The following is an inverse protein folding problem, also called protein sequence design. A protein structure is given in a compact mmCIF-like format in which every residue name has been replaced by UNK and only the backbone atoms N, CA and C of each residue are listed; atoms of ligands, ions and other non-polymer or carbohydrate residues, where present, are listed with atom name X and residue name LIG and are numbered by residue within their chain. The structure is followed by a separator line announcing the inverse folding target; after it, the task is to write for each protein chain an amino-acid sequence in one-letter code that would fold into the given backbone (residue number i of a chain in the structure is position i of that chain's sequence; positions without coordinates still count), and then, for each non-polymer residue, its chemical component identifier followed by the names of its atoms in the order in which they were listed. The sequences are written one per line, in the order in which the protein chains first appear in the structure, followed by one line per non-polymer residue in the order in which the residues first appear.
data_IF_165386482630
#
_entry.id   IF_165386482630
#
_cell.length_a   1.000
_cell.length_b   1.000
_cell.length_c   1.000
_cell.angle_alpha   90.00
_cell.angle_beta   90.00
_cell.angle_gamma   90.00
#
_symmetry.space_group_name_H-M   'P 1'
#
loop_
_entity.id
_entity.type
_entity.pdbx_description
1 polymer ?
#
# COMPACT_ATOMS: atom_id res chain seq x y z
N UNK A 1 11.08 -0.38 8.43
CA UNK A 1 11.20 0.86 8.11
C UNK A 1 12.25 1.57 7.26
N UNK A 2 13.25 1.72 8.15
CA UNK A 2 14.53 2.07 7.74
C UNK A 2 15.10 1.76 6.38
N UNK A 3 15.29 -0.24 6.35
CA UNK A 3 15.74 -0.54 5.48
C UNK A 3 14.79 -0.40 3.81
N UNK A 4 13.50 0.26 4.15
CA UNK A 4 12.68 0.39 3.06
C UNK A 4 13.20 1.40 2.51
N UNK A 5 13.42 2.63 3.34
CA UNK A 5 13.42 4.03 3.11
C UNK A 5 14.51 4.15 2.22
N UNK A 6 15.64 3.27 2.79
CA UNK A 6 17.28 3.26 2.01
C UNK A 6 17.12 2.74 0.91
N UNK A 7 16.08 1.47 0.66
CA UNK A 7 16.08 0.89 -1.00
C UNK A 7 15.55 1.78 -1.74
N UNK A 8 14.05 2.87 -1.36
CA UNK A 8 13.07 3.65 -1.95
C UNK A 8 14.30 4.79 -2.31
N UNK A 9 15.30 5.14 -1.63
CA UNK A 9 15.80 6.07 -1.96
C UNK A 9 17.22 6.25 -3.04
N UNK A 10 17.79 4.66 -2.82
CA UNK A 10 18.50 3.87 -4.46
C UNK A 10 18.10 3.73 -5.45
N UNK A 11 16.93 3.10 -5.19
CA UNK A 11 16.17 2.97 -6.58
C UNK A 11 15.16 3.38 -6.95
N UNK A 12 14.66 4.51 -6.13
CA UNK A 12 13.63 5.31 -7.09
C UNK A 12 12.42 5.02 -7.53
N UNK A 13 11.58 3.83 -7.19
CA UNK A 13 10.52 3.50 -7.95
C UNK A 13 9.32 4.35 -7.40
N UNK A 14 8.60 4.42 -8.71
CA UNK A 14 7.23 5.11 -8.57
C UNK A 14 6.34 4.70 -7.67
N UNK A 15 6.47 2.92 -7.56
CA UNK A 15 5.56 2.80 -6.78
C UNK A 15 6.26 1.35 -5.66
N UNK A 16 5.76 1.35 -4.72
CA UNK A 16 6.08 0.40 -3.97
C UNK A 16 4.90 -0.18 -3.11
N UNK A 17 4.93 -1.45 -3.59
CA UNK A 17 3.72 -2.64 -2.87
C UNK A 17 4.40 -3.26 -1.77
N UNK A 18 4.52 -3.37 -0.67
CA UNK A 18 4.70 -4.49 0.67
C UNK A 18 3.17 -5.20 1.01
N UNK A 19 3.11 -6.36 0.92
CA UNK A 19 2.45 -7.05 1.11
C UNK A 19 3.07 -8.03 2.98
N UNK A 20 2.49 -8.24 3.91
CA UNK A 20 3.10 -8.64 4.83
C UNK A 20 3.59 -8.00 5.85
N UNK A 21 2.85 -6.47 5.58
CA UNK A 21 3.23 -5.52 6.78
C UNK A 21 3.25 -5.75 8.16
N UNK A 22 2.43 -6.27 8.50
CA UNK A 22 2.16 -6.49 10.38
C UNK A 22 2.01 -5.38 11.00
N UNK A 23 1.38 -4.36 10.03
CA UNK A 23 0.55 -3.16 10.49
C UNK A 23 -0.41 -2.93 11.72
N UNK A 24 -0.48 -2.05 12.37
CA UNK A 24 -1.76 -1.77 13.79
C UNK A 24 -2.22 -0.71 12.88
N UNK A 25 -3.46 -0.60 13.28
CA UNK A 25 -4.13 1.15 13.61
C UNK A 25 -3.34 1.77 14.40
N UNK A 26 -3.06 1.36 15.72
CA UNK A 26 -2.00 2.22 16.80
C UNK A 26 -1.11 2.54 16.21
N UNK A 27 -0.73 2.21 15.25
CA UNK A 27 0.84 2.67 14.36
C UNK A 27 0.58 3.54 13.37
N UNK A 28 1.10 4.97 13.94
CA UNK A 28 0.92 6.29 13.49
C UNK A 28 1.40 6.57 11.68
N UNK A 29 0.80 7.31 10.78
CA UNK A 29 1.33 6.96 9.43
C UNK A 29 2.68 7.62 9.30
N UNK A 30 2.94 8.79 10.59
CA UNK A 30 4.42 9.56 10.61
C UNK A 30 5.36 8.18 10.13
N UNK A 31 5.08 6.79 11.06
CA UNK A 31 6.19 6.42 11.47
C UNK A 31 6.69 5.36 9.88
N UNK A 32 5.42 5.39 8.80
CA UNK A 32 5.75 4.62 7.95
C UNK A 32 5.37 5.30 6.87
N UNK A 33 6.33 6.88 6.50
CA UNK A 33 6.65 7.86 5.53
C UNK A 33 8.04 7.29 4.76
N UNK A 34 7.61 7.38 3.68
CA UNK A 34 8.68 7.13 2.58
C UNK A 34 8.83 8.55 2.23
N UNK A 35 9.91 9.27 1.58
CA UNK A 35 10.02 11.02 1.18
C UNK A 35 9.21 10.54 -0.38
N UNK A 36 8.96 11.87 -0.67
CA UNK A 36 8.38 12.05 -1.61
C UNK A 36 7.24 10.82 -1.79
N UNK A 37 6.51 10.21 -1.04
CA UNK A 37 5.31 9.62 -1.51
C UNK A 37 4.14 9.47 -0.46
N UNK A 38 2.90 9.70 -0.98
CA UNK A 38 2.17 9.28 -0.70
C UNK A 38 1.63 7.50 0.27
N UNK A 39 1.23 7.17 0.47
CA UNK A 39 1.00 6.18 1.35
C UNK A 39 -0.75 5.58 1.49
N UNK A 40 -1.01 4.59 1.19
CA UNK A 40 -2.29 3.58 1.34
C UNK A 40 -1.95 2.55 2.05
N UNK A 41 -2.81 2.35 3.28
CA UNK A 41 -2.58 1.09 3.95
C UNK A 41 -3.90 0.28 4.66
N UNK A 42 -3.66 -0.98 4.36
CA UNK A 42 -4.86 -1.69 4.66
C UNK A 42 -4.18 -2.59 6.05
N UNK A 43 -4.99 -2.78 7.44
CA UNK A 43 -4.14 -3.30 8.80
C UNK A 43 -4.89 -4.39 8.56
N UNK A 44 -4.60 -5.73 9.14
CA UNK A 44 -5.24 -6.95 9.03
C UNK A 44 -5.46 -6.46 11.26
N UNK A 45 -6.73 -6.71 11.47
CA UNK A 45 -6.78 -6.32 12.71
C UNK A 45 -7.24 -7.40 13.63
N UNK A 46 -8.11 -8.70 12.76
CA UNK A 46 -8.53 -10.03 12.89
C UNK A 46 -7.83 -11.25 13.02
N UNK A 47 -6.69 -10.92 12.68
CA UNK A 47 -5.86 -12.59 12.73
C UNK A 47 -4.24 -11.71 13.29
N UNK A 48 -3.50 -12.73 13.32
CA UNK A 48 -2.13 -12.46 13.24
C UNK A 48 -1.33 -12.69 11.98
N UNK A 49 -0.80 -11.92 11.66
CA UNK A 49 -0.16 -11.33 10.26
C UNK A 49 -1.07 -10.81 9.08
N UNK A 50 -0.63 -10.40 8.04
CA UNK A 50 -0.81 -9.82 6.83
C UNK A 50 -0.93 -8.38 7.07
N UNK A 51 -1.90 -7.55 6.24
CA UNK A 51 -1.81 -6.05 5.98
C UNK A 51 -0.72 -5.42 5.09
N UNK A 52 -1.19 -4.50 4.05
CA UNK A 52 -0.15 -4.08 3.04
C UNK A 52 -0.81 -3.28 3.12
N UNK A 53 0.41 -2.27 2.48
CA UNK A 53 0.96 -1.13 2.19
C UNK A 53 1.09 -1.01 0.57
N UNK A 54 0.59 0.66 0.13
CA UNK A 54 0.99 0.66 -0.94
C UNK A 54 1.78 2.19 -1.07
N UNK A 55 2.85 1.89 -1.45
CA UNK A 55 3.27 3.83 -1.43
C UNK A 55 3.11 4.20 -3.52
N UNK A 56 2.68 5.38 -3.50
CA UNK A 56 2.95 6.32 -4.56
C UNK A 56 3.18 7.51 -4.56
N UNK A 57 4.38 7.79 -5.79
CA UNK A 57 5.45 9.03 -5.79
C UNK A 57 4.39 10.06 -6.00
N UNK A 58 4.98 11.53 -4.91
CA UNK A 58 4.31 12.25 -5.53
C UNK A 58 4.10 13.22 -6.76
N UNK A 59 4.38 12.83 -7.33
CA UNK A 59 4.50 13.39 -8.91
C UNK A 59 3.68 12.84 -9.43
N UNK A 60 2.88 11.99 -9.03
CA UNK A 60 1.53 11.41 -9.42
C UNK A 60 -0.08 12.02 -8.73
N UNK A 61 -0.73 12.36 -9.35
CA UNK A 61 -2.21 12.60 -9.04
C UNK A 61 -2.85 11.45 -8.44
N UNK A 62 -2.75 11.09 -6.97
CA UNK A 62 -3.60 9.25 -6.50
C UNK A 62 -4.05 10.21 -5.31
N UNK A 63 -4.94 8.87 -5.26
CA UNK A 63 -5.90 9.49 -4.50
C UNK A 63 -6.45 7.68 -3.88
N UNK A 64 -7.18 7.72 -2.83
CA UNK A 64 -8.22 6.26 -2.12
C UNK A 64 -9.04 5.97 -3.40
N UNK A 65 -8.77 4.56 -3.85
CA UNK A 65 -9.59 3.99 -4.51
C UNK A 65 -10.60 3.07 -3.49
N UNK A 66 -11.77 3.12 -3.03
CA UNK A 66 -12.11 1.72 -2.26
C UNK A 66 -12.86 0.49 -3.45
N UNK A 67 -12.49 -0.17 -3.95
CA UNK A 67 -12.97 -1.39 -4.33
C UNK A 67 -13.44 -2.16 -3.55
N UNK A 68 -14.82 -2.27 -3.96
CA UNK A 68 -15.77 -3.34 -2.93
C UNK A 68 -15.21 -4.80 -3.41
N UNK A 69 -14.07 -5.37 -2.62
CA UNK A 69 -13.68 -6.24 -2.96
C UNK A 69 -14.06 -7.83 -1.76
N UNK A 70 -15.23 -8.03 -1.52
CA UNK A 70 -15.99 -8.76 -0.45
C UNK A 70 -15.31 -10.11 -0.57
N UNK A 71 -14.29 -10.46 -1.94
CA UNK A 71 -13.63 -11.67 -2.27
C UNK A 71 -12.21 -11.62 -1.80
N UNK A 72 -11.53 -10.90 -1.67
CA UNK A 72 -10.11 -10.79 -0.53
C UNK A 72 -10.24 -10.54 0.97
N UNK A 73 -9.34 -11.49 1.40
CA UNK A 73 -9.48 -11.59 3.23
C UNK A 73 -9.06 -10.25 4.09
N UNK A 74 -9.40 -8.99 3.21
CA UNK A 74 -8.83 -7.87 4.18
C UNK A 74 -7.54 -7.50 4.08
N UNK A 75 -7.09 -7.88 3.07
CA UNK A 75 -5.25 -7.82 2.97
C UNK A 75 -4.94 -7.16 1.78
N UNK A 76 -5.82 -5.63 1.36
CA UNK A 76 -5.48 -5.00 0.16
C UNK A 76 -5.57 -3.63 0.08
N UNK A 77 -5.32 -2.88 -0.27
CA UNK A 77 -5.63 -1.56 -0.60
C UNK A 77 -5.47 -0.90 -1.87
N UNK A 78 -5.94 -0.09 -2.14
CA UNK A 78 -6.16 0.38 -3.83
C UNK A 78 -6.24 1.65 -3.90
N UNK A 79 -5.89 2.08 -4.68
CA UNK A 79 -5.64 3.42 -5.19
C UNK A 79 -5.48 3.77 -7.22
N UNK A 80 -6.39 5.25 -6.88
CA UNK A 80 -6.29 5.51 -8.61
C UNK A 80 -5.19 6.22 -8.59
N UNK A 81 -4.42 6.66 -9.94
CA UNK A 81 -3.42 7.26 -10.46
C UNK A 81 -3.88 7.92 -11.82
N UNK A 82 -4.00 9.35 -11.75
CA UNK A 82 -4.19 10.08 -12.79
C UNK A 82 -3.11 10.10 -13.40
N UNK A 83 -2.93 9.39 -14.98
CA UNK A 83 -1.64 9.60 -15.76
C UNK A 83 -1.80 11.01 -16.56
N UNK A 84 -2.77 11.11 -17.23
CA UNK A 84 -3.20 12.01 -18.00
C UNK A 84 -4.69 13.05 -17.45
N UNK A 85 -5.33 13.63 -18.18
CA UNK A 85 -6.60 14.01 -17.85
C UNK A 85 -7.10 12.95 -18.65
N UNK A 86 -7.18 12.27 -19.88
CA UNK A 86 -7.73 11.36 -20.62
C UNK A 86 -7.51 9.31 -19.64
N UNK A 87 -6.27 9.61 -18.88
CA UNK A 87 -5.47 7.75 -18.47
C UNK A 87 -5.85 8.17 -16.88
N UNK A 88 -6.64 7.18 -16.74
CA UNK A 88 -6.35 6.94 -15.11
C UNK A 88 -5.73 5.25 -15.23
N UNK A 89 -5.48 5.42 -14.21
CA UNK A 89 -4.74 3.41 -13.52
C UNK A 89 -5.22 3.49 -11.86
N UNK A 90 -5.65 1.90 -12.04
CA UNK A 90 -6.06 1.74 -10.71
C UNK A 90 -4.90 0.68 -10.12
N UNK A 91 -4.02 1.13 -9.36
CA UNK A 91 -3.05 0.20 -8.53
C UNK A 91 -3.69 -0.58 -7.71
N UNK A 92 -3.53 -1.85 -7.05
CA UNK A 92 -3.97 -2.45 -5.66
C UNK A 92 -2.81 -3.45 -5.53
N UNK A 93 -2.51 -3.23 -4.12
CA UNK A 93 -1.52 -4.29 -3.31
C UNK A 93 -2.54 -5.32 -2.41
N UNK A 94 -2.40 -6.73 -2.87
CA UNK A 94 -3.48 -7.50 -2.59
C UNK A 94 -1.86 -8.46 -2.06
N UNK A 95 -2.38 -8.72 -1.05
CA UNK A 95 -1.88 -9.83 -0.33
C UNK A 95 -2.93 -11.42 0.24
N UNK A 96 -2.68 -12.43 -0.58
CA UNK A 96 -3.19 -14.06 -0.55
C UNK A 96 -2.75 -14.76 0.67
N UNK A 97 -2.80 -14.66 1.77
CA UNK A 97 -2.41 -15.55 3.10
C UNK A 97 -2.63 -17.23 2.57
N UNK A 98 -1.49 -17.71 2.68
CA UNK A 98 -1.59 -19.12 2.90
C UNK A 98 -2.77 -19.86 3.16
N UNK A 99 -3.24 -21.12 2.72
CA UNK A 99 -4.89 -21.64 3.30
C UNK A 99 -3.38 -22.80 4.40
N UNK A 100 -3.23 -22.17 5.71
CA UNK A 100 -3.14 -23.49 6.75
C UNK A 100 -3.88 -24.11 7.27
N UNK A 101 -3.57 -25.82 6.96
CA UNK A 101 -4.94 -26.48 7.53
C UNK A 101 -4.62 -26.56 9.22
#
# INVERSE_FOLDING_TARGET
MAQIRAIAFELKPEVICITESWMHPVIPDAFLRIDECGVYRQDRTSERGGGSLLYIKGIFKHFTFDLNAASFSDNYCFASIILSPRQKMILGCIYNPPIIP
#
